data_IF_349897639062
#
_entry.id   IF_349897639062
#
_cell.length_a   1.000
_cell.length_b   1.000
_cell.length_c   1.000
_cell.angle_alpha   90.00
_cell.angle_beta   90.00
_cell.angle_gamma   90.00
#
_symmetry.space_group_name_H-M   'P 1'
#
loop_
_entity.id
_entity.type
_entity.pdbx_description
1 polymer ?
#
# COMPACT_ATOMS: atom_id res chain seq x y z
N UNK A 1 -14.96 -6.57 4.79
CA UNK A 1 -14.00 -5.85 4.51
C UNK A 1 -13.09 -6.21 3.36
N UNK A 2 -12.62 -7.29 3.07
CA UNK A 2 -11.78 -7.42 2.07
C UNK A 2 -12.18 -7.05 0.62
N UNK A 3 -13.38 -7.55 -0.12
CA UNK A 3 -13.86 -6.64 -1.32
C UNK A 3 -13.86 -4.96 -1.55
N UNK A 4 -14.11 -4.53 -0.13
CA UNK A 4 -14.37 -3.33 0.27
C UNK A 4 -13.06 -2.61 -0.45
N UNK A 5 -12.10 -3.35 0.87
CA UNK A 5 -10.55 -2.78 -0.10
C UNK A 5 -9.89 -3.10 -1.58
N UNK A 6 -10.58 -4.26 -1.59
CA UNK A 6 -9.80 -4.45 -3.60
C UNK A 6 -11.24 -3.31 -4.46
N UNK A 7 -11.98 -3.21 -3.87
CA UNK A 7 -12.66 -1.80 -4.80
C UNK A 7 -12.17 -0.46 -4.03
N UNK A 8 -12.10 -0.65 -3.54
CA UNK A 8 -11.18 1.34 -2.79
C UNK A 8 -9.74 1.23 -3.54
N UNK A 9 -8.75 0.26 -3.50
CA UNK A 9 -7.33 0.20 -4.08
C UNK A 9 -7.08 0.77 -5.33
N UNK A 10 -8.32 0.97 -6.45
CA UNK A 10 -8.23 1.93 -7.90
C UNK A 10 -7.32 0.94 -8.55
N UNK A 11 -7.61 0.96 -9.57
CA UNK A 11 -6.68 0.02 -11.08
C UNK A 11 -5.28 0.14 -10.77
N UNK A 12 -4.52 1.50 -11.07
CA UNK A 12 -3.43 1.33 -10.80
C UNK A 12 -2.23 0.68 -9.55
N UNK A 13 -3.01 1.12 -8.36
CA UNK A 13 -2.45 -0.16 -7.31
C UNK A 13 -2.56 -1.15 -7.19
N UNK A 14 -4.10 -1.56 -7.93
CA UNK A 14 -4.55 -2.97 -8.08
C UNK A 14 -3.52 -3.80 -9.12
N UNK A 15 -3.15 -3.38 -10.43
CA UNK A 15 -2.61 -3.39 -11.67
C UNK A 15 -0.96 -3.88 -11.17
N UNK A 16 -0.78 -3.11 -10.62
CA UNK A 16 0.84 -3.03 -9.93
C UNK A 16 1.13 -4.39 -8.38
N UNK A 17 0.01 -4.22 -7.63
CA UNK A 17 -0.24 -5.45 -6.69
C UNK A 17 0.17 -6.70 -7.29
N UNK A 18 -0.63 -6.89 -8.53
CA UNK A 18 -0.89 -8.26 -9.74
C UNK A 18 0.61 -8.24 -10.16
N UNK A 19 1.50 -7.67 -10.25
CA UNK A 19 2.91 -7.87 -11.13
C UNK A 19 4.17 -8.47 -10.28
N UNK A 20 4.15 -9.84 -10.54
CA UNK A 20 4.85 -10.50 -9.58
C UNK A 20 6.26 -9.86 -9.49
N UNK A 21 6.84 -8.94 -10.27
CA UNK A 21 8.12 -8.64 -10.41
C UNK A 21 7.68 -7.15 -9.04
N UNK A 22 6.86 -6.71 -8.77
CA UNK A 22 6.79 -5.88 -7.69
C UNK A 22 6.94 -6.28 -6.44
N UNK A 23 7.43 -5.72 -5.52
CA UNK A 23 6.87 -6.54 -3.80
C UNK A 23 6.41 -5.29 -2.89
N UNK A 24 6.25 -3.62 -3.22
CA UNK A 24 6.32 -2.88 -2.68
C UNK A 24 5.30 -1.84 -3.66
N UNK A 25 4.00 -1.48 -3.26
CA UNK A 25 3.41 -0.29 -3.81
C UNK A 25 3.48 1.05 -2.45
N UNK A 26 3.68 2.20 -3.15
CA UNK A 26 3.40 3.19 -2.71
C UNK A 26 2.78 4.44 -3.09
N UNK A 27 1.80 4.79 -2.09
CA UNK A 27 1.54 6.64 -2.68
C UNK A 27 2.51 7.06 -1.42
N UNK A 28 3.01 8.30 -2.13
CA UNK A 28 4.00 9.24 -1.57
C UNK A 28 2.96 10.89 -1.51
N UNK A 29 3.48 11.44 -0.38
CA UNK A 29 1.83 12.79 -0.12
C UNK A 29 1.74 13.57 -1.23
N UNK A 30 2.41 13.35 -1.98
CA UNK A 30 2.41 14.40 -3.50
C UNK A 30 2.10 13.93 -4.52
N UNK A 31 0.85 12.43 -3.91
CA UNK A 31 0.20 12.07 -4.58
C UNK A 31 0.50 11.20 -6.52
N UNK A 32 2.06 11.00 -6.15
CA UNK A 32 2.64 10.10 -7.11
C UNK A 32 3.01 8.34 -6.09
N UNK A 33 2.27 7.30 -7.25
CA UNK A 33 2.54 5.91 -7.09
C UNK A 33 4.08 5.82 -7.36
N UNK A 34 4.44 5.12 -6.64
CA UNK A 34 5.94 4.81 -6.30
C UNK A 34 5.70 2.81 -6.27
N UNK A 35 6.75 1.74 -7.33
CA UNK A 35 6.70 0.69 -7.13
C UNK A 35 7.92 0.51 -6.45
N UNK A 36 8.19 -0.80 -5.35
CA UNK A 36 9.55 -1.27 -5.55
C UNK A 36 9.38 -2.63 -6.37
N UNK A 37 10.66 -2.85 -7.57
CA UNK A 37 11.11 -4.10 -8.33
C UNK A 37 11.87 -5.34 -7.69
N UNK A 38 11.62 -6.37 -7.49
CA UNK A 38 12.79 -7.61 -7.18
C UNK A 38 14.37 -7.09 -8.01
N UNK A 39 14.50 -6.81 -8.88
CA UNK A 39 14.94 -6.49 -9.86
C UNK A 39 15.84 -5.33 -10.60
N UNK A 40 15.15 -4.14 -10.83
CA UNK A 40 14.83 -2.29 -10.70
C UNK A 40 14.86 -1.67 -9.46
N UNK A 41 14.72 -2.26 -8.48
CA UNK A 41 14.73 -1.25 -7.13
C UNK A 41 14.01 -0.63 -7.64
N UNK A 42 13.65 0.75 -7.04
CA UNK A 42 12.29 1.83 -6.17
C UNK A 42 12.50 2.47 -8.17
N UNK A 43 10.85 2.86 -8.24
CA UNK A 43 10.51 3.47 -9.31
C UNK A 43 9.87 4.15 -9.68
N UNK A 44 9.45 5.41 -9.87
CA UNK A 44 8.28 6.19 -10.19
C UNK A 44 7.78 5.00 -11.38
N UNK A 45 6.25 5.41 -11.42
CA UNK A 45 4.98 4.61 -12.39
C UNK A 45 5.00 5.80 -13.31
N UNK A 46 4.49 7.01 -12.85
CA UNK A 46 3.88 8.00 -13.90
C UNK A 46 2.49 7.88 -13.57
N UNK A 47 2.07 7.05 -12.57
CA UNK A 47 0.75 7.36 -12.01
C UNK A 47 0.19 8.31 -10.82
N UNK A 48 -0.68 9.01 -10.78
CA UNK A 48 -0.85 9.83 -9.70
C UNK A 48 -2.18 9.47 -9.32
N UNK A 49 -2.92 9.78 -7.96
CA UNK A 49 -4.25 10.01 -7.19
C UNK A 49 -4.50 11.25 -6.79
N UNK A 50 -6.00 11.56 -6.22
CA UNK A 50 -6.02 12.65 -5.74
C UNK A 50 -6.09 12.19 -4.40
N UNK A 51 -6.29 13.57 -3.58
CA UNK A 51 -6.17 13.25 -1.77
C UNK A 51 -7.50 12.54 -1.43
N UNK A 52 -8.58 12.41 -2.36
CA UNK A 52 -9.95 11.73 -1.35
C UNK A 52 -9.76 10.40 -1.85
N UNK A 53 -9.09 9.50 -3.04
CA UNK A 53 -8.51 8.87 -3.81
C UNK A 53 -7.57 7.57 -2.69
N UNK A 54 -6.63 8.80 -2.33
CA UNK A 54 -5.77 8.41 -1.01
C UNK A 54 -6.17 7.98 0.17
N UNK A 55 -7.13 8.97 0.58
CA UNK A 55 -7.97 9.04 2.31
C UNK A 55 -9.03 7.40 1.87
N UNK A 56 -9.79 7.43 0.56
CA UNK A 56 -10.33 6.25 0.55
C UNK A 56 -9.75 4.79 0.66
N UNK A 57 -8.54 4.87 0.30
CA UNK A 57 -7.78 3.37 1.06
C UNK A 57 -7.04 3.51 2.07
N UNK A 58 -6.74 4.28 2.86
CA UNK A 58 -6.29 4.40 4.48
C UNK A 58 -7.16 4.15 5.24
N UNK A 59 -8.47 4.76 4.72
CA UNK A 59 -9.73 4.89 6.30
C UNK A 59 -10.11 3.43 6.88
N UNK A 60 -10.70 2.94 5.17
CA UNK A 60 -11.13 1.56 5.85
C UNK A 60 -10.08 0.25 6.41
N UNK A 61 -8.87 0.94 6.02
CA UNK A 61 -7.99 -0.11 6.60
C UNK A 61 -7.66 0.27 8.57
N UNK A 62 -7.67 1.62 8.39
CA UNK A 62 -7.60 2.28 9.76
C UNK A 62 -8.86 2.03 10.68
N UNK A 63 -9.77 1.88 10.29
CA UNK A 63 -10.96 0.93 11.06
C UNK A 63 -11.36 -0.50 11.17
N UNK A 64 -10.33 -1.13 10.20
CA UNK A 64 -10.30 -2.45 10.56
C UNK A 64 -9.61 -2.69 11.37
N UNK A 65 -8.23 -2.14 11.89
CA UNK A 65 -7.19 -2.52 12.89
C UNK A 65 -7.84 -1.45 14.58
N UNK A 66 -9.11 -1.22 14.13
CA UNK A 66 -9.26 -0.70 15.58
C UNK A 66 -8.35 0.13 16.40
N UNK A 67 -7.74 0.80 15.60
CA UNK A 67 -6.73 2.43 16.16
C UNK A 67 -8.08 2.91 16.08
N UNK A 68 -8.26 3.54 17.23
CA UNK A 68 -9.18 4.92 17.86
C UNK A 68 -7.70 5.85 17.61
N UNK A 69 -7.64 6.38 16.29
CA UNK A 69 -6.98 7.50 16.03
C UNK A 69 -7.03 8.24 17.34
N UNK A 70 -6.16 8.79 18.02
CA UNK A 70 -5.87 10.07 18.93
C UNK A 70 -5.24 10.88 17.48
N UNK A 71 -5.91 11.83 18.15
CA UNK A 71 -5.29 13.05 17.36
C UNK A 71 -3.92 13.53 16.69
N UNK A 72 -3.38 12.53 17.64
CA UNK A 72 -1.96 12.59 18.05
C UNK A 72 -0.83 11.45 17.25
N UNK A 73 -1.83 10.31 16.62
CA UNK A 73 -1.13 9.29 15.61
C UNK A 73 -1.88 8.41 14.96
N UNK A 74 -2.37 9.32 13.57
CA UNK A 74 -2.78 8.61 12.57
C UNK A 74 -1.59 7.93 12.07
N UNK A 75 -0.89 7.17 12.63
CA UNK A 75 -0.48 5.80 11.62
C UNK A 75 -1.04 4.52 11.73
N UNK A 76 -1.28 4.05 10.75
CA UNK A 76 -2.19 2.70 10.42
C UNK A 76 -0.76 1.61 10.18
N UNK A 77 -0.83 0.69 10.66
CA UNK A 77 -0.21 -0.82 10.29
C UNK A 77 -1.32 -1.78 10.39
N UNK A 78 -1.25 -2.65 9.78
CA UNK A 78 -2.18 -3.45 9.37
C UNK A 78 -1.67 -4.86 8.37
N UNK A 79 -2.19 -5.94 8.53
CA UNK A 79 -2.07 -7.03 7.52
C UNK A 79 -3.54 -6.81 6.66
N UNK A 80 -3.32 -6.51 5.41
CA UNK A 80 -4.78 -6.68 4.42
C UNK A 80 -5.26 -7.72 4.64
N UNK A 81 -6.60 -8.27 4.72
CA UNK A 81 -7.40 -9.53 4.77
C UNK A 81 -7.26 -10.25 3.32
N UNK A 82 -7.17 -11.30 3.58
CA UNK A 82 -7.27 -11.99 2.35
C UNK A 82 -5.66 -12.54 1.48
N UNK A 83 -5.03 -11.59 1.39
CA UNK A 83 -3.70 -11.00 0.76
C UNK A 83 -3.07 -11.59 1.97
N UNK A 84 -3.06 -11.31 3.09
CA UNK A 84 -2.01 -11.08 4.06
C UNK A 84 -0.64 -10.21 3.55
N UNK A 85 -0.54 -9.35 3.07
CA UNK A 85 0.19 -8.27 2.34
C UNK A 85 -0.15 -7.31 3.79
N UNK A 86 1.04 -6.41 3.53
CA UNK A 86 1.34 -5.49 5.26
C UNK A 86 0.66 -4.07 4.62
N UNK A 87 0.01 -3.10 5.20
CA UNK A 87 -0.32 -2.09 4.99
C UNK A 87 0.33 -0.89 5.79
N UNK A 88 1.19 0.15 5.49
CA UNK A 88 1.38 1.47 6.42
C UNK A 88 1.12 2.37 5.86
N UNK A 89 0.13 3.06 6.70
CA UNK A 89 -1.01 4.21 6.04
C UNK A 89 -0.58 5.28 7.14
N UNK A 90 -0.79 6.33 6.70
CA UNK A 90 -0.73 7.62 7.17
C UNK A 90 -1.35 9.06 6.68
N UNK A 91 -2.10 9.79 7.75
CA UNK A 91 -2.67 10.86 7.45
C UNK A 91 -2.43 11.64 7.82
N UNK A 92 -3.30 13.02 7.45
CA UNK A 92 -2.99 14.82 8.06
C UNK A 92 -3.15 14.55 9.45
N UNK A 93 -2.48 14.91 10.43
CA UNK A 93 -1.14 15.62 10.34
C UNK A 93 0.08 15.01 10.20
N UNK A 94 0.13 13.84 10.60
CA UNK A 94 1.44 13.09 10.15
C UNK A 94 2.13 12.93 8.92
N UNK A 95 1.43 13.45 8.05
CA UNK A 95 1.99 13.18 6.63
C UNK A 95 1.22 14.78 5.61
N UNK A 96 1.87 15.25 4.84
CA UNK A 96 1.60 16.58 4.36
C UNK A 96 -0.31 16.18 3.68
N UNK A 97 -0.36 15.32 3.59
CA UNK A 97 -1.44 14.58 2.59
C UNK A 97 -1.34 12.89 2.36
N UNK A 98 -2.42 12.33 2.41
CA UNK A 98 -2.66 10.66 2.64
C UNK A 98 -1.53 9.87 1.97
N UNK A 99 -0.85 9.23 2.53
CA UNK A 99 0.36 8.04 1.84
C UNK A 99 0.76 6.81 3.06
N UNK A 100 0.88 5.92 2.23
CA UNK A 100 1.07 4.34 2.71
C UNK A 100 1.52 3.92 1.55
N UNK A 101 2.38 2.13 2.23
CA UNK A 101 3.12 1.45 1.48
C UNK A 101 1.97 -0.08 1.89
N UNK A 102 2.13 -0.94 0.21
CA UNK A 102 1.69 -1.87 0.54
C UNK A 102 2.34 -3.02 0.24
N UNK A 103 3.68 -3.63 1.21
CA UNK A 103 4.29 -4.59 1.04
C UNK A 103 3.77 -6.02 0.85
N UNK A 104 4.01 -6.36 -0.47
CA UNK A 104 3.55 -8.17 -0.53
C UNK A 104 4.61 -8.61 0.57
N UNK A 105 3.75 -9.97 0.63
CA UNK A 105 4.76 -11.20 1.33
C UNK A 105 5.67 -11.43 0.83
N UNK A 106 6.52 -11.99 1.05
CA UNK A 106 7.92 -12.32 0.49
C UNK A 106 7.58 -13.68 0.51
N UNK A 107 7.23 -14.23 -0.58
CA UNK A 107 6.54 -15.75 -0.87
C UNK A 107 8.30 -15.87 -1.36
N UNK A 108 9.02 -16.69 -0.59
CA UNK A 108 10.88 -17.45 -0.84
C UNK A 108 10.22 -18.14 -2.28
N UNK A 109 10.43 -17.26 -2.98
CA UNK A 109 10.89 -18.39 -4.42
C UNK A 109 12.38 -18.50 -4.63
N UNK A 110 13.17 -19.03 -3.47
CA UNK A 110 14.57 -18.88 -3.81
C UNK A 110 14.54 -20.94 -4.23
N UNK A 111 14.48 -21.03 -5.24
CA UNK A 111 14.52 -22.07 -6.33
C UNK A 111 16.50 -22.20 -6.01
N UNK A 112 17.37 -22.45 -5.13
CA UNK A 112 18.80 -22.52 -5.45
C UNK A 112 18.86 -23.85 -6.21
N UNK A 113 19.39 -23.07 -7.81
CA UNK A 113 19.46 -24.30 -8.34
C UNK A 113 21.01 -25.11 -7.53
N UNK A 114 20.90 -26.26 -8.06
CA UNK A 114 21.58 -27.51 -7.80
C UNK A 114 22.30 -27.15 -8.96
N UNK A 115 23.77 -26.56 -9.56
CA UNK A 115 24.93 -27.72 -10.35
C UNK A 115 25.96 -27.91 -9.53
#
# INVERSE_FOLDING_TARGET
>A
MARMLRTGLGRAITRFLEDPAVVDVMLNPDGHIWVERLSEGLADTGETTTVAGGERVVRPVAHHVGLRSTPRSPRISAELPETAERFDGRLPPVAASPAFAIRKRAIAAFALGTE
#
